data_IF_751054109430
#
_entry.id   IF_751054109430
#
_cell.length_a   1.000
_cell.length_b   1.000
_cell.length_c   1.000
_cell.angle_alpha   90.00
_cell.angle_beta   90.00
_cell.angle_gamma   90.00
#
_symmetry.space_group_name_H-M   'P 1'
#
loop_
_entity.id
_entity.type
_entity.pdbx_description
1 polymer ?
#
# COMPACT_ATOMS: atom_id res chain seq x y z
N UNK A 1 49.07 32.28 79.30
CA UNK A 1 47.97 33.23 79.03
C UNK A 1 47.11 32.94 77.57
N UNK A 2 45.86 32.94 78.05
CA UNK A 2 45.15 34.08 78.55
C UNK A 2 44.34 34.74 77.13
N UNK A 3 43.37 34.39 77.12
CA UNK A 3 42.35 35.13 76.26
C UNK A 3 42.69 35.42 74.51
N UNK A 4 42.04 35.00 73.57
CA UNK A 4 40.06 35.55 73.56
C UNK A 4 39.93 34.98 72.19
N UNK A 5 38.99 34.72 71.99
CA UNK A 5 37.12 35.20 72.12
C UNK A 5 36.08 33.87 71.57
N UNK A 6 34.92 34.61 71.60
CA UNK A 6 33.56 33.66 70.80
C UNK A 6 33.90 33.46 69.07
N UNK A 7 33.19 31.92 69.15
CA UNK A 7 31.97 31.66 68.65
C UNK A 7 30.80 32.54 67.62
N UNK A 8 30.80 31.74 66.02
CA UNK A 8 29.38 31.38 65.96
C UNK A 8 29.79 30.26 64.38
N UNK A 9 28.25 29.59 64.50
CA UNK A 9 28.53 28.96 63.15
C UNK A 9 29.19 28.95 62.07
N UNK A 10 29.51 27.97 61.15
CA UNK A 10 29.30 27.87 59.47
C UNK A 10 28.44 26.31 59.06
N UNK A 11 27.66 26.54 58.09
CA UNK A 11 26.62 25.39 58.14
C UNK A 11 27.28 24.03 57.71
N UNK A 12 26.27 23.17 58.28
CA UNK A 12 26.16 21.58 58.11
C UNK A 12 25.84 21.38 56.82
N UNK A 13 26.81 20.76 56.04
CA UNK A 13 26.98 20.20 54.24
C UNK A 13 26.33 18.63 55.09
N UNK A 14 25.01 18.48 53.91
CA UNK A 14 24.72 17.07 54.20
C UNK A 14 23.56 16.53 53.22
N UNK A 15 23.62 15.09 52.42
CA UNK A 15 22.56 14.47 52.06
C UNK A 15 21.80 15.21 50.81
N UNK A 16 22.36 15.25 49.84
CA UNK A 16 21.75 15.24 48.05
C UNK A 16 21.31 13.84 47.90
N UNK A 17 20.51 12.96 48.29
CA UNK A 17 20.51 11.95 48.00
C UNK A 17 18.54 11.18 48.61
N UNK A 18 18.04 11.01 47.75
CA UNK A 18 16.81 10.05 48.11
C UNK A 18 15.51 10.81 48.67
N UNK A 19 14.97 11.21 47.47
CA UNK A 19 13.24 11.59 48.22
C UNK A 19 12.59 11.71 46.44
N UNK A 20 12.55 10.44 46.14
CA UNK A 20 11.75 11.00 44.73
C UNK A 20 9.83 10.04 45.17
N UNK A 21 9.31 11.23 45.54
CA UNK A 21 8.15 11.61 45.96
C UNK A 21 7.11 10.78 44.53
N UNK A 22 6.46 10.32 44.95
CA UNK A 22 5.38 9.85 43.76
C UNK A 22 4.02 11.40 43.78
N UNK A 23 3.86 11.57 42.68
CA UNK A 23 3.29 12.47 42.28
C UNK A 23 1.77 12.10 42.51
N UNK A 24 0.98 12.29 43.55
CA UNK A 24 0.01 12.02 44.00
C UNK A 24 -1.20 12.16 43.38
N UNK A 25 -2.41 11.52 42.45
CA UNK A 25 -3.76 12.42 41.63
C UNK A 25 -4.64 13.18 42.36
N UNK A 26 -3.62 14.43 43.06
CA UNK A 26 -4.88 15.45 43.37
C UNK A 26 -5.61 16.20 42.23
N UNK A 27 -4.59 16.23 40.74
CA UNK A 27 -5.64 17.01 39.52
C UNK A 27 -7.15 16.27 39.16
N UNK A 28 -7.17 15.18 39.78
CA UNK A 28 -8.35 14.85 39.53
C UNK A 28 -9.72 15.18 40.18
N UNK A 29 -9.14 15.91 41.29
CA UNK A 29 -9.89 16.81 42.63
C UNK A 29 -10.32 18.04 41.47
N UNK A 30 -9.19 18.51 40.95
CA UNK A 30 -8.88 19.80 40.88
C UNK A 30 -10.03 19.79 39.47
N UNK A 31 -9.89 18.80 38.61
CA UNK A 31 -10.67 19.06 37.35
C UNK A 31 -11.96 18.61 37.75
N UNK A 32 -12.51 17.41 38.80
CA UNK A 32 -13.92 17.53 38.93
C UNK A 32 -14.45 19.08 39.54
N UNK A 33 -13.68 19.59 40.54
CA UNK A 33 -14.31 20.86 41.33
C UNK A 33 -14.15 21.80 40.25
N UNK A 34 -13.76 22.22 39.14
CA UNK A 34 -13.60 22.72 37.80
C UNK A 34 -15.06 22.37 37.05
N UNK A 35 -14.88 21.19 36.54
CA UNK A 35 -15.73 20.70 35.80
C UNK A 35 -17.62 20.96 36.69
N UNK A 36 -17.68 20.96 37.81
CA UNK A 36 -19.03 20.60 38.86
C UNK A 36 -18.95 22.13 38.26
N UNK A 37 -18.58 22.66 38.76
CA UNK A 37 -18.61 24.75 39.53
C UNK A 37 -18.83 25.13 37.52
N UNK A 38 -18.54 24.53 36.49
CA UNK A 38 -18.51 25.31 35.23
C UNK A 38 -19.67 24.83 34.05
N UNK A 39 -19.92 23.52 34.98
CA UNK A 39 -21.13 23.00 33.71
C UNK A 39 -22.76 22.30 34.43
N UNK A 40 -22.86 23.12 35.94
CA UNK A 40 -23.67 23.00 36.98
C UNK A 40 -23.96 21.62 37.48
N UNK A 41 -22.69 20.70 37.55
CA UNK A 41 -23.02 19.29 38.27
C UNK A 41 -23.47 19.93 40.03
N UNK A 42 -24.27 19.69 40.16
CA UNK A 42 -24.60 19.36 41.74
C UNK A 42 -24.77 17.82 41.75
N UNK A 43 -24.54 17.82 43.05
CA UNK A 43 -23.88 16.04 43.60
C UNK A 43 -25.18 15.42 43.78
N UNK A 44 -24.51 14.19 43.92
CA UNK A 44 -25.21 13.07 43.64
C UNK A 44 -26.62 12.88 45.04
N UNK A 45 -27.99 13.24 44.44
CA UNK A 45 -28.85 13.39 44.92
C UNK A 45 -30.00 14.11 44.08
N UNK A 46 -29.52 14.85 43.35
CA UNK A 46 -30.88 15.70 42.84
C UNK A 46 -31.17 14.36 41.66
N UNK A 47 -32.43 14.19 42.01
CA UNK A 47 -33.23 13.25 41.16
C UNK A 47 -33.58 14.22 39.73
N UNK A 48 -33.11 13.30 38.75
CA UNK A 48 -33.95 13.56 37.31
C UNK A 48 -35.46 14.12 37.02
N UNK A 49 -35.77 15.62 37.01
CA UNK A 49 -36.91 16.11 36.76
C UNK A 49 -37.31 15.21 35.59
N UNK A 50 -38.22 14.28 35.31
CA UNK A 50 -38.37 14.01 33.79
C UNK A 50 -39.74 14.45 33.04
N UNK A 51 -39.42 15.65 32.79
CA UNK A 51 -40.37 16.15 32.14
C UNK A 51 -40.53 16.00 30.40
N UNK A 52 -41.81 15.59 30.31
CA UNK A 52 -42.44 15.84 28.46
C UNK A 52 -41.20 16.70 28.02
N UNK A 53 -40.92 15.74 26.46
CA UNK A 53 -40.00 16.21 25.74
C UNK A 53 -41.31 17.18 24.67
N UNK A 54 -40.73 18.37 24.40
CA UNK A 54 -41.19 19.48 23.66
C UNK A 54 -41.49 18.28 22.15
N UNK A 55 -43.11 18.34 21.76
CA UNK A 55 -43.81 17.80 20.43
C UNK A 55 -42.82 18.44 19.19
N UNK A 56 -42.62 16.43 18.69
CA UNK A 56 -41.76 17.03 17.36
C UNK A 56 -42.41 18.17 16.56
N UNK A 57 -41.87 19.07 15.80
CA UNK A 57 -41.86 20.07 14.82
C UNK A 57 -41.99 19.28 13.29
N UNK A 58 -42.60 19.01 13.22
CA UNK A 58 -42.86 18.37 11.38
C UNK A 58 -42.67 19.44 10.83
N UNK A 59 -42.31 19.44 9.75
CA UNK A 59 -42.16 20.76 8.39
C UNK A 59 -43.89 20.78 7.35
N UNK A 60 -44.08 21.29 7.18
CA UNK A 60 -45.65 22.29 6.90
C UNK A 60 -45.50 21.07 5.16
N UNK A 61 -44.83 20.65 4.74
CA UNK A 61 -44.60 19.78 3.48
C UNK A 61 -43.40 18.71 3.48
N UNK A 62 -43.61 17.47 3.37
CA UNK A 62 -42.70 16.35 3.05
C UNK A 62 -42.19 16.42 1.44
N UNK A 63 -42.49 17.44 0.27
CA UNK A 63 -41.95 17.47 -1.03
C UNK A 63 -40.42 17.89 -0.79
N UNK A 64 -39.95 17.30 -1.02
CA UNK A 64 -38.62 17.18 -1.33
C UNK A 64 -38.13 18.24 -2.44
N UNK A 65 -37.10 19.26 -2.48
CA UNK A 65 -37.04 20.04 -3.49
C UNK A 65 -36.60 18.90 -4.69
N UNK A 66 -36.71 19.72 -6.13
CA UNK A 66 -36.63 18.69 -6.97
C UNK A 66 -35.44 18.69 -7.24
N UNK A 67 -34.93 17.56 -7.63
CA UNK A 67 -33.63 17.00 -8.12
C UNK A 67 -32.58 18.41 -9.04
N UNK A 68 -31.48 18.66 -8.79
CA UNK A 68 -30.50 19.42 -9.44
C UNK A 68 -30.28 19.01 -11.01
N UNK A 69 -30.65 19.56 -12.08
CA UNK A 69 -29.87 18.60 -13.41
C UNK A 69 -28.71 18.32 -13.27
N UNK A 70 -28.52 17.20 -14.08
CA UNK A 70 -27.21 16.41 -13.56
C UNK A 70 -26.07 17.47 -14.10
N UNK A 71 -25.02 17.70 -13.63
CA UNK A 71 -23.61 18.56 -14.17
C UNK A 71 -22.89 17.84 -14.85
N UNK A 72 -23.75 17.55 -16.84
CA UNK A 72 -23.26 17.52 -17.34
C UNK A 72 -22.07 18.40 -18.14
N UNK A 73 -22.27 19.58 -18.36
CA UNK A 73 -20.77 20.24 -17.70
C UNK A 73 -19.65 20.03 -16.56
N UNK A 74 -18.71 19.37 -17.08
CA UNK A 74 -17.55 19.37 -15.97
C UNK A 74 -17.16 20.89 -15.84
N UNK A 75 -17.08 20.92 -14.78
CA UNK A 75 -16.77 22.69 -14.67
C UNK A 75 -15.00 22.96 -14.79
N UNK A 76 -14.78 23.55 -15.65
CA UNK A 76 -13.68 23.71 -16.47
C UNK A 76 -12.77 24.35 -15.33
N UNK A 77 -12.88 24.93 -14.33
CA UNK A 77 -11.55 24.72 -13.50
C UNK A 77 -10.91 23.33 -12.63
N UNK A 78 -11.92 22.61 -12.40
CA UNK A 78 -10.99 21.34 -12.70
C UNK A 78 -10.20 20.65 -13.13
N UNK A 79 -8.98 19.70 -12.85
CA UNK A 79 -7.93 19.49 -13.47
C UNK A 79 -8.70 17.75 -14.32
N UNK A 80 -8.20 17.75 -15.08
CA UNK A 80 -8.16 16.57 -16.18
C UNK A 80 -7.80 15.27 -14.90
N UNK A 81 -9.25 14.31 -15.00
CA UNK A 81 -8.52 13.06 -14.31
C UNK A 81 -8.16 12.15 -14.99
N UNK A 82 -6.77 11.77 -14.22
CA UNK A 82 -6.45 10.77 -15.31
C UNK A 82 -6.60 9.11 -15.85
N UNK A 83 -7.57 8.59 -14.77
CA UNK A 83 -7.88 7.43 -14.53
C UNK A 83 -9.47 8.04 -15.86
N UNK A 84 -10.22 9.03 -15.91
CA UNK A 84 -10.81 9.14 -17.13
C UNK A 84 -10.28 9.35 -18.37
N UNK A 85 -8.94 9.90 -18.63
CA UNK A 85 -8.10 10.13 -19.86
C UNK A 85 -7.84 8.44 -19.91
N UNK A 86 -6.97 7.75 -19.13
CA UNK A 86 -6.74 6.53 -19.61
C UNK A 86 -8.33 5.29 -20.34
N UNK A 87 -9.24 5.48 -19.29
CA UNK A 87 -10.31 4.86 -20.06
C UNK A 87 -10.46 4.96 -21.22
N UNK A 88 -10.41 6.66 -21.71
CA UNK A 88 -10.80 7.16 -23.08
C UNK A 88 -9.80 6.69 -23.94
N UNK A 89 -8.60 6.88 -23.36
CA UNK A 89 -7.25 6.25 -24.15
C UNK A 89 -7.75 4.93 -24.81
N UNK A 90 -7.55 3.76 -23.84
CA UNK A 90 -7.64 2.84 -23.75
C UNK A 90 -9.20 1.78 -24.72
N UNK A 91 -10.62 2.72 -24.79
CA UNK A 91 -11.42 2.65 -25.42
C UNK A 91 -11.63 3.15 -26.82
N UNK A 92 -10.50 3.93 -27.01
CA UNK A 92 -10.13 4.27 -28.48
C UNK A 92 -8.76 4.67 -29.18
N UNK A 93 -8.38 3.57 -28.61
CA UNK A 93 -6.62 3.50 -28.83
C UNK A 93 -6.37 3.04 -30.60
N UNK A 94 -5.36 4.00 -30.70
CA UNK A 94 -5.36 4.17 -32.21
C UNK A 94 -4.68 2.69 -32.88
N UNK A 95 -4.70 2.31 -34.07
CA UNK A 95 -3.81 1.49 -34.53
C UNK A 95 -2.25 1.43 -34.21
N UNK A 96 -1.44 0.80 -34.31
CA UNK A 96 -0.28 0.88 -34.15
C UNK A 96 0.51 1.50 -35.17
N UNK A 97 0.79 2.06 -35.53
CA UNK A 97 1.59 3.31 -36.30
C UNK A 97 3.44 3.81 -36.41
N UNK A 98 3.74 2.44 -37.57
CA UNK A 98 5.22 2.99 -37.21
C UNK A 98 5.94 4.35 -37.42
N UNK A 99 6.51 5.05 -36.36
CA UNK A 99 6.54 6.42 -36.80
C UNK A 99 7.84 6.73 -37.95
N UNK A 100 7.86 7.73 -38.57
CA UNK A 100 8.29 8.37 -39.31
C UNK A 100 9.73 8.04 -39.25
N UNK A 101 10.61 8.22 -38.01
CA UNK A 101 12.18 7.56 -37.68
C UNK A 101 11.94 5.70 -37.98
N UNK A 102 11.16 5.12 -37.29
CA UNK A 102 11.09 3.73 -37.93
C UNK A 102 10.60 3.37 -39.31
N UNK A 103 10.20 3.86 -39.80
CA UNK A 103 9.84 3.93 -41.48
C UNK A 103 11.18 4.33 -41.96
N UNK A 104 11.84 5.38 -42.20
CA UNK A 104 13.26 5.62 -42.47
C UNK A 104 14.35 5.13 -41.71
N UNK A 105 14.57 4.19 -40.84
CA UNK A 105 15.40 3.45 -40.42
C UNK A 105 14.88 1.54 -40.58
N UNK A 106 16.02 0.84 -41.02
CA UNK A 106 15.08 -0.31 -41.96
C UNK A 106 15.73 -0.99 -40.74
N UNK A 107 14.46 -2.03 -40.02
CA UNK A 107 14.38 -3.18 -39.07
C UNK A 107 15.64 -4.24 -39.69
N UNK A 108 17.00 -4.51 -39.07
CA UNK A 108 17.57 -5.55 -39.85
C UNK A 108 16.86 -6.92 -39.07
N UNK A 109 16.73 -8.15 -40.13
CA UNK A 109 15.98 -8.90 -39.89
C UNK A 109 16.58 -9.45 -38.90
N UNK A 110 16.21 -10.37 -37.64
CA UNK A 110 16.74 -11.68 -37.05
C UNK A 110 18.11 -12.30 -38.35
N UNK A 111 18.09 -13.02 -39.22
CA UNK A 111 19.43 -13.39 -40.13
C UNK A 111 20.53 -12.42 -40.29
N UNK A 112 19.60 -10.62 -40.43
CA UNK A 112 20.90 -9.68 -40.98
C UNK A 112 21.81 -9.98 -39.59
N UNK A 113 21.19 -9.79 -38.58
CA UNK A 113 21.75 -9.60 -37.22
C UNK A 113 22.76 -10.75 -36.68
N UNK A 114 22.45 -11.67 -37.57
CA UNK A 114 23.27 -13.00 -37.28
C UNK A 114 24.33 -12.85 -38.43
N UNK A 115 24.35 -12.71 -39.83
CA UNK A 115 25.31 -12.76 -40.97
C UNK A 115 26.10 -11.25 -40.02
N UNK A 116 25.65 -10.33 -39.57
CA UNK A 116 26.76 -9.59 -38.97
C UNK A 116 27.22 -9.50 -37.81
N UNK A 117 27.22 -10.97 -36.93
CA UNK A 117 27.77 -11.57 -36.22
C UNK A 117 29.00 -12.72 -36.28
N UNK A 118 29.91 -11.57 -36.50
CA UNK A 118 31.27 -12.25 -36.24
C UNK A 118 31.26 -13.87 -35.65
N UNK A 119 32.20 -14.82 -35.63
CA UNK A 119 32.32 -15.59 -34.41
C UNK A 119 33.64 -14.86 -33.26
N UNK A 120 33.62 -15.06 -32.04
CA UNK A 120 33.99 -13.85 -31.31
C UNK A 120 35.34 -14.20 -31.26
N UNK A 121 35.78 -12.85 -32.13
CA UNK A 121 37.38 -12.47 -32.18
C UNK A 121 38.03 -12.50 -30.86
N UNK A 122 39.56 -12.59 -30.85
CA UNK A 122 40.27 -12.40 -29.49
C UNK A 122 40.01 -11.20 -28.74
N UNK A 123 39.62 -10.15 -29.29
CA UNK A 123 39.41 -8.92 -28.81
C UNK A 123 38.14 -8.32 -28.05
N UNK A 124 37.12 -9.65 -27.87
CA UNK A 124 35.67 -9.45 -27.30
C UNK A 124 36.44 -8.94 -25.54
N UNK A 125 35.61 -8.07 -25.40
CA UNK A 125 36.18 -7.14 -23.98
C UNK A 125 36.07 -8.74 -22.64
N UNK A 126 36.67 -8.96 -22.30
CA UNK A 126 37.03 -9.70 -21.16
C UNK A 126 36.68 -8.97 -19.88
N UNK A 127 34.90 -9.78 -19.75
CA UNK A 127 33.77 -9.28 -18.53
C UNK A 127 34.25 -9.82 -17.19
N UNK A 128 35.48 -9.10 -16.79
CA UNK A 128 35.51 -9.39 -15.19
C UNK A 128 34.14 -9.75 -14.34
N UNK A 129 33.83 -11.08 -13.64
CA UNK A 129 32.40 -11.44 -13.06
C UNK A 129 32.40 -10.55 -12.19
N UNK A 130 32.82 -10.23 -11.64
CA UNK A 130 32.00 -8.72 -10.56
C UNK A 130 31.58 -7.60 -11.40
N UNK A 131 32.05 -7.73 -12.89
CA UNK A 131 31.28 -6.32 -13.12
C UNK A 131 30.41 -6.95 -14.19
N UNK A 132 30.16 -7.93 -14.15
CA UNK A 132 29.03 -8.78 -15.25
C UNK A 132 27.57 -8.06 -14.64
N UNK A 133 26.64 -7.48 -15.22
CA UNK A 133 25.22 -7.04 -15.27
C UNK A 133 24.48 -8.15 -14.96
N UNK A 134 25.26 -9.23 -15.41
CA UNK A 134 24.33 -10.85 -15.11
C UNK A 134 24.39 -11.10 -14.10
N UNK A 135 25.68 -11.22 -13.45
CA UNK A 135 25.73 -11.79 -12.04
C UNK A 135 25.38 -10.82 -10.89
N UNK A 136 25.65 -9.55 -11.10
CA UNK A 136 25.38 -7.96 -10.33
C UNK A 136 23.76 -7.94 -9.91
N UNK A 137 23.07 -8.04 -10.98
CA UNK A 137 21.56 -7.58 -10.87
C UNK A 137 20.67 -8.59 -11.56
N UNK A 138 20.91 -9.18 -12.67
CA UNK A 138 20.20 -10.28 -12.84
C UNK A 138 20.09 -11.61 -12.04
N UNK A 139 21.15 -11.76 -11.43
CA UNK A 139 21.03 -13.43 -11.34
C UNK A 139 20.21 -13.07 -9.50
N UNK A 140 20.53 -11.90 -8.60
CA UNK A 140 19.98 -12.15 -7.58
C UNK A 140 18.39 -11.94 -7.59
N UNK A 141 18.15 -11.34 -8.59
CA UNK A 141 16.69 -11.19 -8.68
C UNK A 141 15.87 -12.26 -9.63
N UNK A 142 16.60 -13.17 -10.10
CA UNK A 142 16.28 -14.66 -10.63
C UNK A 142 16.18 -15.25 -9.48
N UNK A 143 16.88 -15.19 -8.98
CA UNK A 143 17.09 -16.46 -7.62
C UNK A 143 16.11 -16.06 -6.31
N UNK A 144 16.25 -15.04 -6.11
CA UNK A 144 15.10 -14.55 -5.26
C UNK A 144 13.21 -14.86 -5.62
N UNK A 145 12.65 -14.66 -7.23
CA UNK A 145 11.92 -14.89 -7.32
C UNK A 145 11.84 -16.22 -7.43
N UNK A 146 13.12 -16.97 -7.99
CA UNK A 146 12.70 -18.73 -7.76
C UNK A 146 12.59 -19.31 -6.28
N UNK A 147 13.18 -18.57 -5.44
CA UNK A 147 13.08 -19.08 -3.86
C UNK A 147 11.61 -18.75 -3.70
N UNK A 148 11.29 -17.63 -3.69
CA UNK A 148 9.40 -16.70 -3.89
C UNK A 148 8.69 -17.99 -4.16
N UNK A 149 8.84 -17.81 -5.53
CA UNK A 149 8.05 -19.57 -6.14
C UNK A 149 8.10 -20.65 -5.48
N UNK A 150 9.28 -21.68 -4.93
CA UNK A 150 9.28 -22.63 -4.21
C UNK A 150 8.68 -22.41 -2.92
N UNK A 151 9.16 -21.36 -1.98
CA UNK A 151 8.13 -21.09 -1.01
C UNK A 151 6.75 -21.31 -0.86
N UNK A 152 6.31 -20.61 -1.85
CA UNK A 152 4.76 -20.57 -2.45
C UNK A 152 4.03 -21.68 -2.66
N UNK A 153 4.51 -22.60 -3.85
CA UNK A 153 4.68 -24.18 -4.22
C UNK A 153 4.48 -24.63 -2.45
N UNK A 154 5.59 -25.11 -1.91
CA UNK A 154 5.35 -25.44 -0.55
C UNK A 154 4.27 -25.16 0.27
N UNK A 155 3.52 -24.21 -0.08
CA UNK A 155 2.23 -23.49 1.16
C UNK A 155 1.17 -23.85 0.34
N UNK A 156 1.27 -24.27 -0.74
CA UNK A 156 0.35 -24.80 -1.91
C UNK A 156 0.23 -26.63 -1.74
N UNK A 157 1.55 -27.28 -1.54
CA UNK A 157 1.12 -28.20 -1.25
C UNK A 157 1.08 -28.90 0.35
N UNK A 158 0.91 -28.00 0.85
CA UNK A 158 0.62 -28.37 2.02
C UNK A 158 -0.61 -27.65 2.76
N UNK A 159 -1.23 -27.07 1.61
CA UNK A 159 -3.35 -27.23 2.15
C UNK A 159 -3.77 -28.46 1.82
N UNK A 160 -4.49 -28.88 3.08
CA UNK A 160 -5.31 -30.01 3.34
C UNK A 160 -6.48 -29.83 4.03
N UNK A 161 -7.73 -30.77 3.14
CA UNK A 161 -8.99 -30.54 4.34
C UNK A 161 -9.02 -30.51 5.27
N UNK A 162 -9.69 -29.84 6.29
CA UNK A 162 -10.03 -29.46 7.18
C UNK A 162 -8.62 -29.02 8.32
N UNK A 163 -8.14 -28.68 7.92
CA UNK A 163 -6.56 -28.50 8.07
C UNK A 163 -5.97 -26.83 7.82
N UNK A 164 -5.80 -25.75 8.65
CA UNK A 164 -5.86 -24.74 8.55
C UNK A 164 -4.31 -24.29 8.15
N UNK A 165 -4.20 -23.68 7.23
CA UNK A 165 -2.57 -22.96 6.49
C UNK A 165 -2.40 -21.73 7.82
N UNK A 166 -0.73 -22.56 7.60
CA UNK A 166 0.12 -21.52 8.91
C UNK A 166 -0.01 -20.41 8.40
N UNK A 167 -0.34 -19.32 9.43
CA UNK A 167 0.08 -18.13 9.23
C UNK A 167 1.65 -17.35 9.51
N UNK A 168 1.87 -17.03 8.30
CA UNK A 168 3.00 -16.10 8.05
C UNK A 168 3.43 -14.62 7.38
N UNK A 169 1.60 -14.24 7.55
CA UNK A 169 2.02 -12.10 7.69
C UNK A 169 1.02 -11.80 8.44
N UNK A 170 1.03 -10.31 8.84
CA UNK A 170 0.69 -10.05 10.02
C UNK A 170 -1.35 -9.17 9.41
N UNK A 171 -0.76 -9.26 7.88
CA UNK A 171 -2.09 -9.10 7.24
C UNK A 171 -3.24 -10.45 7.12
N UNK A 172 -2.47 -11.75 7.31
CA UNK A 172 -3.45 -12.76 7.15
C UNK A 172 -4.25 -13.29 8.68
N UNK A 173 -5.57 -13.49 8.68
CA UNK A 173 -6.22 -13.15 9.79
C UNK A 173 -5.56 -14.16 10.81
N UNK A 174 -6.36 -14.24 11.99
CA UNK A 174 -5.90 -14.88 13.07
C UNK A 174 -5.95 -16.83 13.21
N UNK A 175 -5.86 -17.39 13.87
CA UNK A 175 -6.29 -18.78 13.92
C UNK A 175 -7.68 -19.16 13.93
N UNK A 176 -8.10 -20.30 13.00
CA UNK A 176 -9.18 -20.63 13.30
C UNK A 176 -10.03 -20.16 12.14
N UNK A 177 -9.56 -19.10 11.02
CA UNK A 177 -9.97 -18.30 10.38
C UNK A 177 -9.76 -18.80 8.76
N UNK A 178 -9.15 -19.43 8.38
CA UNK A 178 -8.47 -19.89 7.43
C UNK A 178 -8.74 -21.17 7.24
N UNK A 179 -9.57 -22.19 7.75
CA UNK A 179 -10.22 -23.29 7.61
C UNK A 179 -10.81 -23.54 6.49
N UNK A 180 -10.37 -24.31 5.18
CA UNK A 180 -11.55 -24.45 4.02
C UNK A 180 -12.67 -25.77 4.79
N UNK A 181 -13.84 -24.90 4.01
CA UNK A 181 -15.08 -26.57 4.05
C UNK A 181 -14.24 -27.49 3.10
N UNK A 182 -14.98 -28.68 3.45
CA UNK A 182 -14.65 -29.76 2.87
C UNK A 182 -15.05 -30.34 1.65
N UNK A 183 -15.90 -28.85 0.99
CA UNK A 183 -16.35 -28.81 -0.16
C UNK A 183 -15.45 -28.23 -0.70
N UNK A 184 -14.57 -27.40 -0.61
CA UNK A 184 -13.85 -25.86 -0.86
C UNK A 184 -12.62 -26.80 -2.04
N UNK A 185 -11.99 -25.85 -2.83
CA UNK A 185 -11.50 -26.63 -3.72
C UNK A 185 -9.74 -25.75 -3.43
N UNK A 186 -8.84 -26.91 -2.89
CA UNK A 186 -7.53 -26.56 -2.68
C UNK A 186 -6.88 -25.90 -3.64
N UNK A 187 -5.80 -25.61 -3.23
CA UNK A 187 -4.81 -24.43 -4.00
C UNK A 187 -5.05 -23.49 -5.32
N UNK A 188 -4.54 -23.10 -5.83
CA UNK A 188 -5.01 -22.28 -7.00
C UNK A 188 -5.72 -23.31 -7.96
N UNK A 189 -6.71 -22.77 -8.15
CA UNK A 189 -8.39 -23.36 -8.81
C UNK A 189 -7.90 -23.53 -10.02
N UNK A 190 -8.37 -24.41 -10.74
CA UNK A 190 -8.38 -24.82 -12.12
C UNK A 190 -7.92 -23.82 -12.96
N UNK A 191 -8.26 -22.59 -13.22
CA UNK A 191 -7.85 -21.38 -13.54
C UNK A 191 -7.27 -20.42 -12.81
N UNK A 192 -6.05 -20.61 -12.42
CA UNK A 192 -5.03 -19.93 -11.84
C UNK A 192 -5.30 -18.68 -12.96
N UNK A 193 -3.98 -17.27 -12.60
CA UNK A 193 -3.89 -16.18 -13.43
C UNK A 193 -3.34 -16.71 -14.80
N UNK A 194 -4.23 -16.68 -15.67
CA UNK A 194 -3.71 -16.46 -17.17
C UNK A 194 -2.75 -15.55 -17.74
N UNK A 195 -1.30 -16.07 -18.18
CA UNK A 195 -0.76 -14.90 -18.76
C UNK A 195 -1.09 -14.48 -19.45
N UNK A 196 -1.46 -13.04 -19.92
CA UNK A 196 -1.52 -12.07 -21.18
C UNK A 196 -0.81 -12.52 -22.38
N UNK A 197 -1.07 -13.71 -22.94
CA UNK A 197 -0.76 -13.97 -24.20
C UNK A 197 -0.87 -13.17 -25.48
N UNK A 198 -1.92 -11.99 -25.16
CA UNK A 198 -2.27 -10.63 -25.97
C UNK A 198 -1.42 -9.66 -25.60
N UNK A 199 -0.20 -9.54 -24.69
CA UNK A 199 1.41 -8.85 -24.54
C UNK A 199 1.68 -8.16 -26.28
N UNK A 200 0.73 -7.58 -26.62
CA UNK A 200 1.43 -7.42 -27.96
C UNK A 200 3.02 -6.64 -28.31
N UNK A 201 3.70 -7.13 -28.93
CA UNK A 201 4.80 -6.90 -29.17
C UNK A 201 5.90 -8.46 -28.58
N UNK A 202 5.71 -8.74 -27.54
CA UNK A 202 6.74 -9.27 -26.95
C UNK A 202 7.01 -10.74 -27.73
N UNK A 203 6.05 -11.59 -28.18
CA UNK A 203 6.22 -13.18 -29.05
C UNK A 203 6.40 -12.50 -30.32
N UNK A 204 5.95 -11.54 -31.13
CA UNK A 204 6.49 -10.63 -32.22
C UNK A 204 7.50 -10.53 -32.28
N UNK A 205 8.35 -9.72 -31.07
CA UNK A 205 10.03 -9.58 -31.23
C UNK A 205 10.94 -10.81 -31.37
N UNK A 206 10.60 -12.19 -30.48
CA UNK A 206 10.64 -13.33 -30.44
C UNK A 206 10.70 -14.15 -32.17
N UNK A 207 9.67 -14.08 -32.79
CA UNK A 207 9.39 -14.91 -33.69
C UNK A 207 9.68 -13.82 -34.88
N UNK A 208 9.86 -13.04 -34.80
CA UNK A 208 10.67 -11.54 -35.98
C UNK A 208 9.43 -11.00 -36.89
N UNK A 209 7.64 -11.91 -36.85
CA UNK A 209 7.00 -11.10 -36.96
C UNK A 209 6.03 -9.37 -36.76
N UNK A 210 5.81 -9.19 -37.31
CA UNK A 210 5.56 -7.65 -37.23
C UNK A 210 4.28 -7.62 -36.13
N UNK A 211 3.57 -6.63 -35.11
CA UNK A 211 2.38 -6.37 -34.64
C UNK A 211 1.24 -7.12 -36.10
N UNK A 212 0.60 -7.81 -35.44
CA UNK A 212 -0.53 -8.11 -36.94
C UNK A 212 -1.95 -6.87 -36.71
N UNK A 213 -1.32 -6.25 -37.83
CA UNK A 213 -2.19 -4.76 -38.42
C UNK A 213 -3.55 -5.13 -38.29
N UNK A 214 -4.79 -4.90 -37.77
CA UNK A 214 -5.95 -5.12 -37.63
C UNK A 214 -6.16 -3.98 -38.96
N UNK A 215 -5.96 -4.34 -40.14
CA UNK A 215 -6.78 -4.00 -41.14
C UNK A 215 -7.94 -4.56 -41.61
N UNK A 216 -8.79 -3.28 -41.42
CA UNK A 216 -10.62 -3.53 -41.95
C UNK A 216 -10.65 -3.11 -43.25
N UNK A 217 -11.14 -3.93 -43.71
CA UNK A 217 -11.53 -4.29 -45.05
C UNK A 217 -12.53 -2.90 -45.22
N UNK A 218 -12.71 -2.17 -46.62
CA UNK A 218 -13.48 -1.78 -46.98
C UNK A 218 -15.06 -2.37 -47.50
#
# INVERSE_FOLDING_TARGET
MAQRIRVTHLLLAGGLVLAAQPAFAQEGMLFKNLLEGTFGGKGPGDDIEYRERAPLVVPPSSALPRPQDPASARNAAWPNDPDVQRRKDEANRPPYALSERARNNPVLSQEELRRGRTARTEQAPTIIEDHSNYNNQIQPIRVGRDLAARRNQAAEDSLAYGTEPQRRLLTEPPVGYRRPADTAGLGPGRGGPVEDKQAVGQREFVTGQGPVMLVKPE
#
